data_IF_596499905766
#
_entry.id   IF_596499905766
#
_cell.length_a   1.000
_cell.length_b   1.000
_cell.length_c   1.000
_cell.angle_alpha   90.00
_cell.angle_beta   90.00
_cell.angle_gamma   90.00
#
_symmetry.space_group_name_H-M   'P 1'
#
loop_
_entity.id
_entity.type
_entity.pdbx_description
1 polymer ?
#
# COMPACT_ATOMS: atom_id res chain seq x y z
N UNK A 1 -28.14 -3.66 -0.44
CA UNK A 1 -27.53 -2.96 -1.33
C UNK A 1 -26.01 -2.86 -0.92
N UNK A 2 -25.37 -3.75 -1.78
CA UNK A 2 -23.88 -3.08 -0.59
C UNK A 2 -23.35 -2.24 -0.48
N UNK A 3 -23.12 -1.69 0.81
CA UNK A 3 -22.75 -0.19 0.89
C UNK A 3 -21.56 0.36 0.87
N UNK A 4 -21.06 1.12 -0.58
CA UNK A 4 -20.20 1.48 -0.74
C UNK A 4 -19.54 2.63 0.05
N UNK A 5 -18.60 2.67 0.02
CA UNK A 5 -17.74 3.86 1.06
C UNK A 5 -16.37 4.08 0.30
N UNK A 6 -15.91 6.10 -0.23
CA UNK A 6 -14.86 6.03 -0.76
C UNK A 6 -14.16 6.88 -0.16
N UNK A 7 -13.19 6.64 0.80
CA UNK A 7 -12.11 7.63 1.71
C UNK A 7 -11.12 8.17 0.45
N UNK A 8 -11.21 9.03 0.31
CA UNK A 8 -9.77 9.87 -0.04
C UNK A 8 -8.69 9.81 1.21
N UNK A 9 -7.34 9.55 0.44
CA UNK A 9 -6.17 9.19 1.65
C UNK A 9 -5.23 10.67 1.29
N UNK A 10 -4.77 10.53 -0.02
CA UNK A 10 -4.14 11.90 -0.62
C UNK A 10 -4.70 12.13 -1.66
N UNK A 11 -3.92 13.48 -1.87
CA UNK A 11 -4.95 14.39 -2.93
C UNK A 11 -4.28 15.74 -3.22
N UNK A 12 -3.74 16.36 -4.17
CA UNK A 12 -2.69 17.18 -4.29
C UNK A 12 -1.67 16.71 -5.10
N UNK A 13 -1.29 18.24 -5.55
CA UNK A 13 0.18 18.15 -6.22
C UNK A 13 1.61 18.13 -5.21
N UNK A 14 2.40 17.96 -5.86
CA UNK A 14 3.95 17.37 -4.89
C UNK A 14 4.81 17.37 -5.86
N UNK A 15 5.76 18.09 -5.28
CA UNK A 15 7.65 17.74 -5.83
C UNK A 15 7.59 16.41 -5.67
N UNK A 16 8.84 16.19 -6.72
CA UNK A 16 9.01 14.80 -6.42
C UNK A 16 9.73 14.05 -4.85
N UNK A 17 10.27 15.03 -4.31
CA UNK A 17 11.00 14.64 -2.72
C UNK A 17 9.60 14.42 -1.66
N UNK A 18 8.74 15.49 -2.15
CA UNK A 18 7.34 15.59 -0.93
C UNK A 18 6.64 14.32 -1.37
N UNK A 19 6.44 13.86 -2.77
CA UNK A 19 5.96 12.31 -3.36
C UNK A 19 6.82 11.56 -3.10
N UNK A 20 7.79 11.70 -2.65
CA UNK A 20 8.97 10.41 -2.26
C UNK A 20 8.39 10.19 -0.81
N UNK A 21 8.19 11.06 0.01
CA UNK A 21 8.55 11.31 1.12
C UNK A 21 6.97 10.26 2.03
N UNK A 22 5.27 10.90 1.02
CA UNK A 22 4.56 10.93 1.28
C UNK A 22 4.08 9.25 0.86
N UNK A 23 4.57 9.40 -0.36
CA UNK A 23 4.20 7.74 -0.81
C UNK A 23 5.27 6.29 -0.33
N UNK A 24 6.30 6.61 0.06
CA UNK A 24 7.50 5.77 0.88
C UNK A 24 6.91 5.36 2.21
N UNK A 25 6.62 6.52 3.02
CA UNK A 25 5.85 6.03 4.20
C UNK A 25 5.07 5.40 4.58
N UNK A 26 3.63 5.31 3.54
CA UNK A 26 2.98 4.66 3.54
C UNK A 26 3.00 3.14 3.10
N UNK A 27 4.05 3.01 2.09
CA UNK A 27 4.51 1.31 1.01
C UNK A 27 5.38 0.92 2.65
N UNK A 28 5.77 1.49 3.28
CA UNK A 28 7.05 1.33 4.57
C UNK A 28 6.39 0.31 5.40
N UNK A 29 5.13 1.57 6.20
CA UNK A 29 4.44 0.89 7.06
C UNK A 29 3.88 -0.25 6.98
N UNK A 30 3.08 -0.33 5.28
CA UNK A 30 2.59 -1.95 4.73
C UNK A 30 3.46 -2.87 5.07
N UNK A 31 4.96 -2.47 4.65
CA UNK A 31 5.75 -3.74 4.70
C UNK A 31 6.40 -3.56 6.39
N UNK A 32 6.44 -3.04 6.99
CA UNK A 32 6.56 -3.55 8.44
C UNK A 32 5.58 -4.29 8.83
N UNK A 33 4.32 -3.55 8.71
CA UNK A 33 3.30 -4.51 9.29
C UNK A 33 3.20 -6.12 8.58
N UNK A 34 3.45 -6.08 7.33
CA UNK A 34 3.52 -7.69 7.13
C UNK A 34 4.47 -8.40 7.64
N UNK A 35 5.64 -7.89 7.82
CA UNK A 35 6.54 -8.22 8.40
C UNK A 35 6.72 -8.62 10.25
N UNK A 36 5.62 -8.13 10.61
CA UNK A 36 5.75 -8.13 11.90
C UNK A 36 4.28 -9.42 12.10
N UNK A 37 3.73 -9.69 11.42
CA UNK A 37 2.50 -10.37 11.05
C UNK A 37 3.33 -11.73 10.93
N UNK A 38 4.27 -12.01 9.41
CA UNK A 38 5.37 -13.52 9.29
C UNK A 38 5.97 -13.31 10.66
N UNK A 39 6.71 -12.52 11.20
CA UNK A 39 7.49 -13.13 12.70
C UNK A 39 6.48 -13.48 13.93
N UNK A 40 4.97 -13.20 14.19
CA UNK A 40 4.29 -13.52 14.61
C UNK A 40 3.72 -15.04 14.26
N UNK A 41 3.41 -15.08 12.88
CA UNK A 41 3.40 -16.66 12.70
C UNK A 41 3.77 -17.99 12.76
N UNK A 42 5.20 -17.33 12.41
CA UNK A 42 6.37 -18.31 12.98
C UNK A 42 7.08 -18.67 13.82
N UNK A 43 6.87 -17.53 15.26
CA UNK A 43 7.16 -17.86 16.42
C UNK A 43 5.57 -18.43 16.87
N UNK A 44 4.54 -18.78 16.63
CA UNK A 44 3.76 -19.78 16.78
C UNK A 44 3.81 -21.15 15.85
N UNK A 45 4.68 -21.38 15.21
CA UNK A 45 4.82 -22.36 14.46
C UNK A 45 3.30 -22.37 13.44
N UNK A 46 2.51 -21.58 13.23
CA UNK A 46 1.45 -21.60 12.37
C UNK A 46 1.85 -21.27 11.00
N UNK A 47 0.85 -22.22 10.09
CA UNK A 47 0.80 -22.01 8.86
C UNK A 47 0.05 -20.57 8.28
N UNK A 48 0.47 -19.88 7.08
CA UNK A 48 0.03 -18.90 6.44
C UNK A 48 0.96 -17.58 6.53
N UNK A 49 1.75 -17.47 7.15
CA UNK A 49 2.94 -16.59 6.88
C UNK A 49 3.40 -16.02 5.28
N UNK A 50 3.13 -17.21 4.04
CA UNK A 50 3.15 -16.85 2.97
C UNK A 50 2.66 -16.12 2.40
N UNK A 51 1.22 -15.34 3.14
CA UNK A 51 0.85 -14.52 2.14
C UNK A 51 0.95 -13.28 2.69
N UNK A 52 1.59 -13.25 3.44
CA UNK A 52 2.50 -11.85 4.46
C UNK A 52 3.72 -11.51 3.54
N UNK A 53 4.45 -12.88 3.23
CA UNK A 53 5.81 -12.63 2.15
C UNK A 53 5.64 -12.32 0.62
N UNK A 54 4.53 -12.82 0.25
CA UNK A 54 3.96 -12.46 -0.98
C UNK A 54 3.62 -10.96 -1.16
N UNK A 55 3.08 -10.67 -0.16
CA UNK A 55 2.51 -9.01 0.07
C UNK A 55 3.58 -8.11 -0.13
N UNK A 56 4.54 -8.59 1.09
CA UNK A 56 6.08 -7.78 1.23
C UNK A 56 6.29 -7.49 -0.95
N UNK A 57 6.31 -8.67 -1.02
CA UNK A 57 7.24 -8.75 -2.15
C UNK A 57 6.25 -7.74 -3.83
N UNK A 58 5.14 -8.01 -3.90
CA UNK A 58 3.76 -7.14 -4.45
C UNK A 58 4.42 -5.45 -3.86
N UNK A 59 4.13 -5.11 -2.36
CA UNK A 59 4.66 -3.83 -1.80
C UNK A 59 5.87 -2.93 -2.53
N UNK A 60 7.40 -4.44 -2.63
CA UNK A 60 8.61 -3.66 -2.90
C UNK A 60 8.64 -3.39 -4.31
N UNK A 61 7.67 -4.18 -5.22
CA UNK A 61 7.61 -3.86 -6.97
C UNK A 61 6.23 -2.30 -6.74
N UNK A 62 6.03 -2.39 -6.27
CA UNK A 62 4.61 -1.02 -6.24
C UNK A 62 6.27 0.13 -5.61
N UNK A 63 6.80 0.11 -4.62
CA UNK A 63 8.12 0.94 -4.40
C UNK A 63 8.89 1.19 -5.15
N UNK A 64 9.49 0.03 -5.93
CA UNK A 64 10.56 0.13 -7.17
C UNK A 64 9.75 1.12 -8.56
N UNK A 65 8.18 0.92 -8.64
CA UNK A 65 7.68 1.33 -9.93
C UNK A 65 7.23 3.13 -9.71
N UNK A 66 7.11 3.20 -8.63
CA UNK A 66 6.98 4.60 -7.56
C UNK A 66 8.66 5.58 -7.83
N UNK A 67 9.52 4.89 -7.38
CA UNK A 67 10.51 5.09 -7.63
C UNK A 67 10.83 6.17 -9.35
N UNK A 68 10.60 4.82 -9.93
CA UNK A 68 10.92 5.39 -11.32
C UNK A 68 10.14 6.72 -11.77
N UNK A 69 8.95 6.81 -11.37
CA UNK A 69 7.93 7.72 -11.84
C UNK A 69 8.14 8.77 -11.59
N UNK A 70 8.84 8.96 -10.02
CA UNK A 70 9.44 10.32 -9.39
C UNK A 70 10.56 10.82 -9.53
N UNK A 71 11.51 9.46 -10.17
CA UNK A 71 13.11 10.01 -10.78
C UNK A 71 12.58 10.42 -12.15
N UNK A 72 11.36 9.96 -13.12
CA UNK A 72 11.62 10.59 -14.44
C UNK A 72 10.85 12.12 -14.07
N UNK A 73 10.07 12.19 -13.18
CA UNK A 73 9.41 13.61 -13.03
C UNK A 73 10.47 14.08 -12.54
N UNK A 74 11.95 14.04 -11.93
CA UNK A 74 12.21 14.80 -11.35
C UNK A 74 13.46 15.55 -12.24
N UNK A 75 13.60 14.53 -13.38
CA UNK A 75 14.65 14.91 -14.80
C UNK A 75 14.08 16.13 -15.56
N UNK A 76 12.38 16.00 -15.37
CA UNK A 76 11.81 16.93 -15.86
C UNK A 76 11.84 18.34 -15.33
N UNK A 77 12.02 18.20 -14.26
CA UNK A 77 11.63 19.50 -13.45
C UNK A 77 10.18 19.22 -13.18
N UNK A 78 9.32 17.85 -13.67
CA UNK A 78 7.85 17.88 -13.45
C UNK A 78 7.63 17.96 -11.75
N UNK A 79 6.12 18.07 -11.38
CA UNK A 79 5.27 17.98 -10.16
C UNK A 79 4.40 16.98 -10.59
N UNK A 80 4.01 16.55 -9.65
CA UNK A 80 2.94 14.68 -9.34
C UNK A 80 1.76 15.59 -9.29
N UNK A 81 0.46 15.26 -9.55
CA UNK A 81 -0.41 15.15 -9.05
C UNK A 81 -0.75 13.80 -8.92
N UNK A 82 -1.32 13.56 -7.30
CA UNK A 82 -1.23 12.13 -6.88
C UNK A 82 -2.88 12.47 -6.40
N UNK A 83 -3.98 11.23 -6.56
CA UNK A 83 -5.05 11.11 -5.81
C UNK A 83 -4.76 9.18 -5.87
N UNK A 84 -5.71 8.93 -4.42
CA UNK A 84 -5.48 7.98 -3.66
C UNK A 84 -6.81 7.95 -2.75
N UNK A 85 -7.72 7.15 -3.20
CA UNK A 85 -8.85 6.31 -2.41
C UNK A 85 -9.14 4.89 -1.60
N UNK A 86 -9.91 5.00 -0.60
CA UNK A 86 -9.95 3.24 0.05
C UNK A 86 -11.09 3.40 -0.62
N UNK A 87 -11.39 2.08 -1.19
CA UNK A 87 -12.79 1.69 -1.69
C UNK A 87 -13.19 0.86 -0.31
N UNK A 88 -14.01 0.70 0.22
CA UNK A 88 -14.30 -0.07 1.54
C UNK A 88 -15.87 -0.42 1.14
N UNK A 89 -16.28 -1.99 0.81
CA UNK A 89 -17.19 -3.14 0.62
C UNK A 89 -17.70 -3.31 1.38
N UNK A 90 -18.41 -3.53 2.15
CA UNK A 90 -19.13 -4.20 3.34
C UNK A 90 -20.18 -5.59 2.82
N UNK A 91 -19.64 -6.54 3.08
CA UNK A 91 -19.90 -7.71 2.57
C UNK A 91 -20.95 -8.43 3.74
N UNK A 92 -22.07 -8.98 3.98
CA UNK A 92 -22.50 -9.95 4.50
C UNK A 92 -22.10 -11.34 4.87
N UNK A 93 -21.49 -11.86 5.83
CA UNK A 93 -20.93 -12.93 6.14
C UNK A 93 -22.34 -13.93 5.85
N UNK A 94 -22.41 -14.70 4.80
CA UNK A 94 -23.17 -15.56 4.95
C UNK A 94 -22.49 -16.92 5.47
N UNK A 95 -23.16 -17.25 6.62
CA UNK A 95 -22.59 -18.01 7.55
C UNK A 95 -23.72 -19.36 6.87
N UNK A 96 -22.90 -19.76 6.04
CA UNK A 96 -23.29 -21.52 5.36
C UNK A 96 -23.48 -22.46 6.75
N UNK A 97 -24.64 -22.83 7.07
CA UNK A 97 -24.99 -24.14 8.35
C UNK A 97 -25.37 -25.10 7.81
#
# INVERSE_FOLDING_TARGET
MDEFNEVKLITGEFKPGEAEEVLFSIIEDKIRFNSRQIFSYEERGMDGAERYKKRIEELQQSKNKIADIINRCKAKNQILNIESSIIIKEKTEHTDH
#
